data_IF_256811071541
#
_entry.id   IF_256811071541
#
_cell.length_a   1.000
_cell.length_b   1.000
_cell.length_c   1.000
_cell.angle_alpha   90.00
_cell.angle_beta   90.00
_cell.angle_gamma   90.00
#
_symmetry.space_group_name_H-M   'P 1'
#
loop_
_entity.id
_entity.type
_entity.pdbx_description
1 polymer ?
#
# COMPACT_ATOMS: atom_id res chain seq x y z
N UNK A 1 0.38 1.36 13.72
CA UNK A 1 0.80 2.33 12.70
C UNK A 1 0.04 2.43 11.18
N UNK A 2 0.16 1.16 10.27
CA UNK A 2 -0.67 0.57 9.13
C UNK A 2 -2.14 1.49 9.28
N UNK A 3 -2.75 1.01 9.48
CA UNK A 3 -3.86 1.83 9.75
C UNK A 3 -4.07 3.44 9.38
N UNK A 4 -3.82 4.05 10.43
CA UNK A 4 -3.07 5.43 10.57
C UNK A 4 -2.91 6.33 9.09
N UNK A 5 -2.12 5.34 8.06
CA UNK A 5 -1.40 5.47 6.92
C UNK A 5 -2.16 5.38 6.07
N UNK A 6 -3.54 4.34 6.04
CA UNK A 6 -4.58 4.04 5.30
C UNK A 6 -5.61 5.52 5.23
N UNK A 7 -5.79 5.29 6.57
CA UNK A 7 -6.70 6.31 6.66
C UNK A 7 -6.28 7.86 7.09
N UNK A 8 -5.35 8.07 6.49
CA UNK A 8 -4.39 9.47 6.75
C UNK A 8 -4.92 10.25 5.25
N UNK A 9 -4.06 11.42 4.92
CA UNK A 9 -4.12 12.11 3.52
C UNK A 9 -4.59 11.47 2.36
N UNK A 10 -5.26 11.63 1.83
CA UNK A 10 -5.87 10.45 0.47
C UNK A 10 -4.75 10.89 -0.54
N UNK A 11 -4.16 9.82 -1.45
CA UNK A 11 -3.26 10.08 -2.58
C UNK A 11 -3.75 9.42 -3.95
N UNK A 12 -3.48 9.75 -4.62
CA UNK A 12 -4.05 9.85 -6.09
C UNK A 12 -3.23 8.73 -6.49
N UNK A 13 -2.23 7.83 -5.96
CA UNK A 13 -1.80 6.33 -6.53
C UNK A 13 -1.73 5.38 -5.49
N UNK A 14 -2.11 4.66 -5.80
CA UNK A 14 -2.19 3.27 -4.78
C UNK A 14 -0.90 2.92 -4.30
N UNK A 15 0.09 3.18 -5.72
CA UNK A 15 1.72 2.82 -5.65
C UNK A 15 2.04 3.91 -4.37
N UNK A 16 1.63 4.64 -4.04
CA UNK A 16 2.79 5.80 -3.29
C UNK A 16 1.75 5.77 -1.74
N UNK A 17 0.42 4.79 -1.26
CA UNK A 17 -0.07 4.30 -0.12
C UNK A 17 0.58 3.33 0.17
N UNK A 18 0.64 2.14 -1.14
CA UNK A 18 1.50 0.85 -0.47
C UNK A 18 3.15 1.47 -0.13
N UNK A 19 3.60 2.27 -0.51
CA UNK A 19 4.88 3.01 -0.63
C UNK A 19 4.96 3.79 0.89
N UNK A 20 4.09 4.28 1.24
CA UNK A 20 4.01 4.99 2.46
C UNK A 20 4.09 4.08 3.92
N UNK A 21 2.99 2.97 3.47
CA UNK A 21 2.69 1.53 4.35
C UNK A 21 3.82 1.22 4.85
N UNK A 22 4.70 0.14 3.38
CA UNK A 22 5.93 -0.15 3.92
C UNK A 22 7.01 0.53 4.13
N UNK A 23 7.19 1.90 4.03
CA UNK A 23 8.41 2.75 4.90
C UNK A 23 8.14 2.60 6.23
N UNK A 24 6.63 3.28 6.68
CA UNK A 24 6.06 2.61 8.36
C UNK A 24 6.71 1.24 9.03
N UNK A 25 6.20 0.50 8.16
CA UNK A 25 6.74 -0.84 8.69
C UNK A 25 7.94 -0.94 8.15
N UNK A 26 9.22 -0.69 7.83
CA UNK A 26 10.79 -0.74 7.31
C UNK A 26 10.80 0.13 8.75
N UNK A 27 10.72 1.02 9.09
CA UNK A 27 10.59 2.06 9.86
C UNK A 27 11.17 1.04 11.51
N UNK A 28 10.78 0.09 11.54
CA UNK A 28 10.87 -1.04 12.62
C UNK A 28 12.35 -1.40 12.76
N UNK A 29 12.71 -1.82 13.98
CA UNK A 29 14.18 -2.01 13.49
C UNK A 29 14.25 -3.12 13.17
N UNK A 30 13.53 -4.24 13.83
CA UNK A 30 13.40 -5.81 13.73
C UNK A 30 12.69 -6.05 12.12
N UNK A 31 12.09 -4.87 11.50
CA UNK A 31 11.52 -5.88 9.75
C UNK A 31 12.84 -5.21 9.01
N UNK A 32 13.29 -6.70 8.33
CA UNK A 32 14.49 -6.32 7.65
C UNK A 32 14.27 -6.46 6.15
N UNK A 33 12.81 -6.64 5.28
CA UNK A 33 11.54 -6.78 4.65
C UNK A 33 9.72 -6.57 4.93
N UNK A 34 9.06 -6.20 3.66
CA UNK A 34 7.89 -5.77 4.01
C UNK A 34 7.35 -6.46 2.51
N UNK A 35 6.15 -6.89 2.24
CA UNK A 35 5.51 -6.94 1.30
C UNK A 35 4.09 -6.33 1.49
N UNK A 36 3.45 -5.34 0.49
CA UNK A 36 2.06 -4.88 0.54
C UNK A 36 1.49 -4.74 0.04
N UNK A 37 0.36 -5.20 0.28
CA UNK A 37 -0.69 -4.84 -1.04
C UNK A 37 -1.76 -4.69 -0.55
N UNK A 38 -1.66 -3.47 -1.62
CA UNK A 38 -3.45 -2.50 -1.49
C UNK A 38 -4.38 -2.64 -2.94
N UNK A 39 -5.10 -3.76 -2.16
CA UNK A 39 -6.97 -3.86 -2.92
C UNK A 39 -7.68 -2.46 -2.97
N UNK A 40 -8.14 -2.15 -4.37
CA UNK A 40 -9.01 -1.47 -4.54
C UNK A 40 -10.60 -1.77 -4.96
N UNK A 41 -11.32 -2.42 -4.57
CA UNK A 41 -12.39 -3.11 -4.76
C UNK A 41 -13.58 -1.84 -5.40
N UNK A 42 -14.02 -2.03 -6.31
CA UNK A 42 -14.77 -1.49 -6.56
C UNK A 42 -14.91 0.17 -7.51
N UNK A 43 -13.41 0.35 -7.63
CA UNK A 43 -13.51 1.69 -8.54
C UNK A 43 -14.46 1.68 -9.63
N UNK A 44 -15.21 2.94 -9.78
CA UNK A 44 -16.15 3.00 -10.55
C UNK A 44 -15.16 3.19 -11.82
N UNK A 45 -14.62 2.33 -12.96
CA UNK A 45 -14.31 2.30 -14.34
C UNK A 45 -15.36 1.99 -15.09
N UNK A 46 -15.00 2.35 -16.51
CA UNK A 46 -15.70 1.40 -17.34
C UNK A 46 -15.75 0.43 -17.97
N UNK A 47 -14.71 -0.64 -17.30
CA UNK A 47 -14.77 -2.00 -17.48
C UNK A 47 -14.63 -2.33 -16.30
N UNK A 48 -15.45 -3.48 -16.00
CA UNK A 48 -16.09 -4.38 -15.15
C UNK A 48 -14.41 -5.89 -14.78
N UNK A 49 -13.97 -4.93 -13.45
CA UNK A 49 -13.18 -5.48 -12.79
C UNK A 49 -13.41 -5.68 -11.49
N UNK A 50 -13.63 -6.95 -10.59
CA UNK A 50 -14.12 -6.96 -9.28
C UNK A 50 -12.66 -6.18 -8.18
N UNK A 51 -11.68 -6.18 -8.72
CA UNK A 51 -10.32 -5.58 -8.06
C UNK A 51 -9.65 -5.30 -8.29
N UNK A 52 -8.55 -4.51 -8.24
CA UNK A 52 -7.54 -3.93 -8.72
C UNK A 52 -6.63 -3.81 -7.41
N UNK A 53 -5.56 -4.49 -7.95
CA UNK A 53 -4.37 -4.62 -6.49
C UNK A 53 -2.84 -3.88 -7.16
N UNK A 54 -2.63 -3.40 -5.82
CA UNK A 54 -0.54 -2.78 -6.51
C UNK A 54 -0.05 -3.22 -5.08
N UNK A 55 0.90 -4.32 -5.40
CA UNK A 55 2.19 -5.01 -4.63
C UNK A 55 3.41 -4.13 -4.22
N UNK A 56 3.77 -3.63 -3.86
CA UNK A 56 5.34 -3.59 -3.52
C UNK A 56 6.09 -4.38 -2.47
N UNK A 57 7.24 -4.92 -2.44
CA UNK A 57 8.08 -5.88 -2.16
C UNK A 57 9.63 -4.76 -1.45
N UNK A 58 9.61 -4.45 -0.27
CA UNK A 58 10.76 -3.58 -0.03
C UNK A 58 11.72 -4.69 1.29
N UNK A 59 13.05 -4.23 1.00
CA UNK A 59 13.80 -4.70 2.14
C UNK A 59 14.77 -3.46 2.35
N UNK A 60 15.42 -3.70 3.44
CA UNK A 60 16.45 -2.84 3.55
C UNK A 60 17.37 -2.13 3.08
N UNK A 61 17.93 -3.48 2.33
CA UNK A 61 19.49 -2.91 1.33
C UNK A 61 19.16 -1.88 0.16
#
# INVERSE_FOLDING_TARGET
>A
RVAAVVGGEPVHLLETLAQRVADACLGEPLVDSVEVTVHKPGAPMPVTFADVAVTVVRDRG
#
